data_IF_004193583486
#
_entry.id   IF_004193583486
#
_cell.length_a   1.000
_cell.length_b   1.000
_cell.length_c   1.000
_cell.angle_alpha   90.00
_cell.angle_beta   90.00
_cell.angle_gamma   90.00
#
_symmetry.space_group_name_H-M   'P 1'
#
loop_
_entity.id
_entity.type
_entity.pdbx_description
1 polymer ?
#
# COMPACT_ATOMS: atom_id res chain seq x y z
N UNK A 1 18.80 -5.62 3.51
CA UNK A 1 19.35 -3.96 3.93
C UNK A 1 20.51 -4.61 4.61
N UNK A 2 21.01 -3.36 5.52
CA UNK A 2 21.85 -4.29 6.43
C UNK A 2 21.23 -3.39 8.02
N UNK A 3 20.79 -4.56 9.19
CA UNK A 3 20.47 -4.26 10.17
C UNK A 3 21.59 -4.54 11.17
N UNK A 4 21.70 -3.76 12.58
CA UNK A 4 21.91 -3.93 13.44
C UNK A 4 21.68 -5.06 14.47
N UNK A 5 22.05 -6.05 14.86
CA UNK A 5 21.61 -6.84 15.90
C UNK A 5 20.58 -6.68 16.98
N UNK A 6 20.87 -5.38 17.46
CA UNK A 6 20.08 -4.27 18.34
C UNK A 6 18.73 -4.02 17.35
N UNK A 7 19.06 -3.98 16.02
CA UNK A 7 17.85 -3.48 15.61
C UNK A 7 16.33 -4.27 15.83
N UNK A 8 16.84 -5.10 16.01
CA UNK A 8 15.98 -6.34 16.23
C UNK A 8 15.19 -6.88 17.47
N UNK A 9 15.83 -6.27 18.94
CA UNK A 9 15.57 -6.39 20.21
C UNK A 9 14.03 -5.24 20.55
N UNK A 10 13.07 -6.16 21.70
CA UNK A 10 12.23 -5.73 22.05
C UNK A 10 12.64 -3.91 22.43
N UNK A 11 11.74 -2.94 21.97
CA UNK A 11 12.23 -1.96 22.55
C UNK A 11 10.71 -1.09 22.89
N UNK A 12 11.01 -0.09 23.81
CA UNK A 12 9.53 0.77 23.90
C UNK A 12 9.88 2.01 23.80
N UNK A 13 9.19 2.60 21.91
CA UNK A 13 8.84 3.87 21.46
C UNK A 13 7.60 4.72 22.21
N UNK A 14 7.80 5.95 22.58
CA UNK A 14 6.21 6.61 22.74
C UNK A 14 5.76 5.86 23.86
N UNK A 15 6.35 5.17 24.57
CA UNK A 15 5.20 4.44 25.77
C UNK A 15 4.55 3.12 25.20
N UNK A 16 4.94 3.09 23.98
CA UNK A 16 4.39 1.50 23.06
C UNK A 16 6.06 0.81 23.29
N UNK A 17 5.30 -0.36 23.60
CA UNK A 17 6.30 -1.55 22.99
C UNK A 17 6.02 -2.61 22.25
N UNK A 18 7.48 -2.31 21.40
CA UNK A 18 7.63 -2.85 20.05
C UNK A 18 7.89 -3.98 20.02
N UNK A 19 7.32 -5.51 20.18
CA UNK A 19 8.59 -6.80 20.00
C UNK A 19 8.92 -6.98 19.30
N UNK A 20 9.94 -8.10 19.18
CA UNK A 20 11.19 -8.55 18.07
C UNK A 20 9.88 -8.95 16.82
N UNK A 21 9.07 -9.67 16.72
CA UNK A 21 7.99 -9.87 15.70
C UNK A 21 8.06 -8.76 14.81
N UNK A 22 7.76 -7.47 15.11
CA UNK A 22 7.58 -5.89 14.54
C UNK A 22 8.67 -5.60 14.17
N UNK A 23 9.72 -5.62 14.61
CA UNK A 23 10.64 -5.47 14.48
C UNK A 23 11.22 -5.68 12.59
N UNK A 24 10.85 -7.36 12.54
CA UNK A 24 11.63 -8.28 11.64
C UNK A 24 10.52 -7.65 10.60
N UNK A 25 8.96 -7.85 11.06
CA UNK A 25 7.93 -7.29 10.17
C UNK A 25 8.13 -5.68 9.24
N UNK A 26 8.85 -4.86 9.70
CA UNK A 26 9.31 -3.71 9.63
C UNK A 26 10.83 -3.96 8.19
N UNK A 27 11.53 -4.51 8.74
CA UNK A 27 12.88 -4.77 8.27
C UNK A 27 12.69 -5.83 6.88
N UNK A 28 11.65 -6.31 7.11
CA UNK A 28 11.39 -7.45 5.60
C UNK A 28 10.38 -6.12 4.52
N UNK A 29 9.75 -5.70 5.23
CA UNK A 29 8.81 -4.56 4.13
C UNK A 29 9.83 -3.21 3.91
N UNK A 30 11.17 -2.92 4.81
CA UNK A 30 12.13 -2.19 4.19
C UNK A 30 12.91 -2.80 2.98
N UNK A 31 13.27 -3.80 2.60
CA UNK A 31 13.49 -4.39 1.94
C UNK A 31 12.79 -4.55 0.24
N UNK A 32 11.64 -4.70 0.61
CA UNK A 32 10.78 -4.63 -0.54
C UNK A 32 10.79 -3.13 -0.80
N UNK A 33 10.29 -2.18 0.29
CA UNK A 33 10.54 -0.55 -0.05
C UNK A 33 12.02 -0.66 -0.79
N UNK A 34 12.74 -0.84 -0.16
CA UNK A 34 14.36 -0.62 -1.07
C UNK A 34 14.74 -1.20 -2.53
N UNK A 35 13.89 -2.01 -2.65
CA UNK A 35 14.09 -2.70 -4.32
C UNK A 35 12.88 -1.70 -4.86
N UNK A 36 11.88 -1.41 -4.62
CA UNK A 36 10.93 -0.66 -5.34
C UNK A 36 11.56 1.17 -5.38
N UNK A 37 12.07 1.59 -4.18
CA UNK A 37 12.96 2.80 -4.43
C UNK A 37 14.11 3.14 -5.40
N UNK A 38 14.69 2.05 -5.18
CA UNK A 38 16.21 1.89 -6.19
C UNK A 38 15.80 1.67 -7.84
N UNK A 39 14.50 1.03 -7.73
CA UNK A 39 13.78 0.88 -9.44
C UNK A 39 13.49 2.38 -9.91
N UNK A 40 12.81 3.38 -9.24
CA UNK A 40 12.51 4.92 -8.87
C UNK A 40 13.56 5.58 -9.00
N UNK A 41 14.97 5.77 -8.58
CA UNK A 41 16.01 6.15 -8.87
C UNK A 41 16.31 6.09 -10.00
N UNK A 42 16.55 4.98 -10.16
CA UNK A 42 16.90 4.48 -11.89
C UNK A 42 16.21 4.76 -12.44
N UNK A 43 15.23 5.20 -12.91
CA UNK A 43 14.38 5.34 -13.62
C UNK A 43 13.69 6.81 -13.66
N UNK A 44 14.34 7.94 -12.78
CA UNK A 44 13.77 9.23 -12.41
C UNK A 44 12.66 9.26 -12.22
N UNK A 45 11.85 8.46 -11.34
CA UNK A 45 10.76 8.25 -10.95
C UNK A 45 10.17 9.05 -9.65
N UNK A 46 9.73 10.03 -9.55
CA UNK A 46 9.30 10.95 -8.07
C UNK A 46 8.30 10.23 -7.71
N UNK A 47 8.54 9.46 -6.37
CA UNK A 47 7.62 8.63 -4.97
C UNK A 47 7.56 9.78 -4.25
N UNK A 48 6.83 9.71 -3.39
CA UNK A 48 6.92 9.80 -1.51
C UNK A 48 6.40 9.02 -1.04
N UNK A 49 6.75 9.15 0.37
CA UNK A 49 5.90 8.09 1.32
C UNK A 49 4.69 8.88 1.99
N UNK A 50 3.71 7.57 1.96
CA UNK A 50 2.39 7.84 2.43
C UNK A 50 1.72 7.45 3.39
N UNK A 51 0.66 8.47 3.84
CA UNK A 51 -0.10 7.82 5.23
C UNK A 51 1.16 7.76 5.97
N UNK A 52 0.54 6.64 7.33
CA UNK A 52 1.21 6.31 8.04
C UNK A 52 3.14 6.35 7.95
N UNK A 53 3.60 6.47 7.12
CA UNK A 53 4.82 5.77 6.20
C UNK A 53 5.77 7.87 6.49
N UNK A 54 4.82 8.39 5.29
CA UNK A 54 4.88 10.00 6.25
C UNK A 54 4.99 10.02 7.49
N UNK A 55 3.89 10.16 7.86
CA UNK A 55 3.92 10.37 9.61
C UNK A 55 5.08 10.02 10.28
N UNK A 56 5.60 8.88 10.04
CA UNK A 56 6.68 8.33 10.46
C UNK A 56 7.86 8.85 10.27
N UNK A 57 7.87 9.27 8.54
CA UNK A 57 9.37 10.04 8.54
C UNK A 57 9.44 11.10 9.31
N UNK A 58 8.65 12.05 9.32
CA UNK A 58 8.07 13.27 9.57
C UNK A 58 8.52 13.41 11.28
N UNK A 59 7.68 12.51 11.96
CA UNK A 59 7.41 12.64 13.59
C UNK A 59 8.35 12.05 14.11
N UNK A 60 8.87 10.66 14.09
CA UNK A 60 9.59 9.68 14.55
C UNK A 60 10.82 9.21 13.72
N UNK A 61 11.09 9.77 12.69
CA UNK A 61 11.91 9.29 11.74
C UNK A 61 12.47 7.83 11.67
N UNK A 62 11.19 7.20 11.27
CA UNK A 62 11.21 5.81 11.53
C UNK A 62 9.76 5.22 11.37
N UNK A 63 9.32 4.17 11.48
CA UNK A 63 8.24 3.73 11.90
C UNK A 63 7.52 3.64 12.63
N UNK A 64 6.23 4.51 13.28
CA UNK A 64 5.21 4.34 14.20
C UNK A 64 5.01 2.95 14.71
N UNK A 65 5.10 3.43 16.04
CA UNK A 65 5.29 1.98 16.88
C UNK A 65 4.24 1.50 16.83
N UNK A 66 3.25 1.68 16.56
CA UNK A 66 1.68 0.85 16.10
C UNK A 66 1.52 0.78 15.01
N UNK A 67 2.20 0.44 14.13
CA UNK A 67 2.17 0.66 12.96
C UNK A 67 2.89 -0.29 11.85
N UNK A 68 2.19 -1.14 10.86
CA UNK A 68 2.21 -2.66 10.41
C UNK A 68 2.23 -2.77 9.41
N UNK A 69 2.77 -1.25 8.35
CA UNK A 69 2.71 -1.17 6.80
C UNK A 69 3.52 -0.57 6.49
N UNK A 70 3.69 -0.17 5.49
CA UNK A 70 4.31 0.65 4.46
C UNK A 70 3.96 1.53 3.02
N UNK A 71 3.96 2.91 3.06
CA UNK A 71 2.79 3.33 1.95
C UNK A 71 3.94 3.92 1.38
N UNK A 72 3.90 4.28 0.23
CA UNK A 72 4.42 5.31 -1.13
C UNK A 72 3.20 5.85 -1.97
N UNK A 73 3.29 7.38 -2.25
CA UNK A 73 2.59 7.79 -3.56
C UNK A 73 3.19 7.95 -4.52
N UNK A 74 2.90 8.15 -5.47
CA UNK A 74 3.35 8.74 -7.01
C UNK A 74 2.35 9.46 -7.29
N UNK A 75 2.89 10.77 -7.92
CA UNK A 75 1.70 11.44 -9.28
C UNK A 75 1.25 10.82 -10.18
N UNK A 76 0.07 10.58 -11.11
CA UNK A 76 -0.62 10.03 -11.53
C UNK A 76 0.91 9.48 -13.07
N UNK A 77 1.36 10.73 -13.72
CA UNK A 77 2.19 10.13 -14.39
C UNK A 77 3.54 9.52 -14.24
N UNK A 78 4.12 9.64 -13.17
CA UNK A 78 4.58 8.70 -12.35
C UNK A 78 4.41 7.37 -11.87
N UNK A 79 3.26 7.51 -11.38
CA UNK A 79 2.67 5.50 -11.45
C UNK A 79 2.62 4.99 -12.52
N UNK A 80 1.64 5.86 -13.51
CA UNK A 80 1.91 4.90 -14.84
C UNK A 80 3.17 4.54 -15.27
N UNK A 81 4.35 5.34 -15.20
CA UNK A 81 5.44 4.75 -15.25
C UNK A 81 6.21 3.59 -14.93
N UNK A 82 5.97 3.83 -13.44
CA UNK A 82 6.16 2.85 -12.40
C UNK A 82 5.60 1.07 -12.86
N UNK A 83 4.16 1.66 -13.44
CA UNK A 83 3.52 0.21 -13.15
C UNK A 83 3.93 -0.45 -14.35
N UNK A 84 4.44 0.35 -14.90
CA UNK A 84 5.08 -0.57 -16.89
C UNK A 84 6.10 -1.03 -16.62
N UNK A 85 7.14 -0.20 -15.71
CA UNK A 85 8.35 -0.86 -15.21
C UNK A 85 8.59 -1.70 -14.65
N UNK A 86 7.89 -2.06 -13.59
CA UNK A 86 8.30 -3.11 -12.26
C UNK A 86 7.81 -4.63 -12.76
N UNK A 87 6.86 -4.51 -13.73
CA UNK A 87 7.39 -6.20 -13.84
C UNK A 87 8.71 -6.82 -14.86
N UNK A 88 9.19 -5.58 -15.31
CA UNK A 88 10.40 -6.06 -16.04
C UNK A 88 11.80 -5.90 -15.01
N UNK A 89 12.02 -5.15 -14.24
CA UNK A 89 12.72 -4.64 -13.64
C UNK A 89 13.02 -5.54 -11.71
N UNK A 90 11.87 -5.66 -11.28
CA UNK A 90 11.78 -6.38 -10.27
C UNK A 90 12.70 -7.52 -10.12
N UNK A 91 13.65 -8.03 -8.67
CA UNK A 91 14.17 -9.08 -8.95
C UNK A 91 13.76 -10.01 -8.94
N UNK A 92 13.83 -11.44 -9.15
CA UNK A 92 13.10 -12.59 -8.64
C UNK A 92 12.67 -12.92 -7.41
N UNK A 93 11.27 -13.21 -7.52
CA UNK A 93 10.54 -13.36 -5.82
C UNK A 93 9.75 -11.86 -5.81
N UNK A 94 9.87 -11.23 -6.13
CA UNK A 94 9.39 -10.06 -6.15
C UNK A 94 8.09 -9.99 -7.55
N UNK A 95 6.72 -9.45 -7.11
CA UNK A 95 5.44 -9.53 -8.43
C UNK A 95 5.22 -8.39 -7.71
N UNK A 96 4.25 -7.86 -9.15
CA UNK A 96 3.17 -6.82 -8.47
C UNK A 96 2.14 -7.66 -8.71
N UNK A 97 1.10 -7.34 -7.54
CA UNK A 97 -0.10 -7.37 -6.88
C UNK A 97 -1.23 -6.39 -7.10
N UNK A 98 -2.60 -7.17 -7.19
CA UNK A 98 -3.72 -5.74 -7.50
C UNK A 98 -4.15 -5.60 -9.06
N UNK A 99 -4.65 -4.88 -9.77
CA UNK A 99 -5.06 -4.72 -10.48
C UNK A 99 -4.12 -4.88 -12.14
N UNK A 100 -3.30 -4.31 -11.83
CA UNK A 100 -2.22 -4.48 -12.79
C UNK A 100 -0.87 -5.48 -12.71
N UNK A 101 -1.57 -6.63 -11.87
CA UNK A 101 -0.88 -7.82 -12.07
C UNK A 101 -1.06 -8.76 -13.35
N UNK A 102 0.17 -8.80 -13.82
CA UNK A 102 0.13 -10.03 -14.40
C UNK A 102 -0.16 -11.71 -14.81
N UNK A 103 -0.17 -12.02 -13.32
CA UNK A 103 -1.02 -12.80 -12.70
C UNK A 103 -2.26 -12.94 -12.22
N UNK A 104 -3.20 -13.98 -12.81
CA UNK A 104 -4.90 -13.53 -12.50
C UNK A 104 -4.95 -13.82 -10.64
N UNK A 105 -4.51 -14.72 -10.00
CA UNK A 105 -4.43 -15.29 -9.02
C UNK A 105 -3.55 -13.42 -7.87
N UNK A 106 -3.18 -12.90 -8.41
CA UNK A 106 -2.52 -12.01 -7.94
C UNK A 106 -3.73 -10.32 -7.85
N UNK A 107 -4.36 -10.79 -9.32
CA UNK A 107 -5.39 -9.18 -9.35
C UNK A 107 -6.36 -9.65 -9.00
N UNK A 108 -6.80 -10.87 -8.09
CA UNK A 108 -7.70 -10.62 -6.80
C UNK A 108 -7.69 -10.18 -5.33
N UNK A 109 -6.17 -9.69 -5.64
CA UNK A 109 -5.61 -9.34 -4.34
C UNK A 109 -5.96 -7.30 -4.75
N UNK A 110 -6.80 -6.88 -5.68
CA UNK A 110 -6.84 -5.38 -5.69
C UNK A 110 -8.47 -5.49 -4.94
N UNK A 111 -8.54 -4.71 -3.99
CA UNK A 111 -9.84 -4.04 -3.12
C UNK A 111 -9.76 -2.77 -2.95
N UNK A 112 -8.85 -2.05 -3.53
CA UNK A 112 -8.89 -0.48 -3.49
C UNK A 112 -7.74 -0.30 -4.51
N UNK A 113 -7.98 1.26 -4.35
CA UNK A 113 -7.50 1.67 -6.20
C UNK A 113 -5.56 1.70 -5.89
N UNK A 114 -5.26 0.97 -5.46
CA UNK A 114 -3.86 1.06 -5.50
C UNK A 114 -3.01 -0.31 -6.40
N UNK A 115 -1.84 -0.08 -6.08
CA UNK A 115 -0.95 -1.43 -6.89
C UNK A 115 0.27 -1.86 -5.68
N UNK A 116 0.28 -2.95 -5.62
CA UNK A 116 1.31 -3.77 -4.36
C UNK A 116 2.33 -4.58 -4.69
N UNK A 117 3.75 -3.89 -4.38
CA UNK A 117 4.85 -4.82 -4.66
C UNK A 117 5.11 -5.91 -3.80
N UNK A 118 5.12 -6.76 -3.58
CA UNK A 118 4.96 -8.42 -2.73
C UNK A 118 6.13 -9.34 -3.02
N UNK A 119 6.82 -9.99 -2.03
CA UNK A 119 7.39 -11.26 -2.15
C UNK A 119 6.26 -12.04 -2.60
N UNK A 120 6.69 -13.00 -3.33
CA UNK A 120 5.30 -14.02 -3.71
C UNK A 120 6.25 -15.25 -3.31
N UNK A 121 5.44 -15.77 -2.77
CA UNK A 121 5.41 -17.06 -1.81
C UNK A 121 5.29 -18.43 -2.64
N UNK A 122 5.46 -18.57 -4.09
CA UNK A 122 5.73 -19.29 -4.68
C UNK A 122 6.67 -19.54 -5.33
N UNK A 123 7.18 -18.41 -5.19
CA UNK A 123 8.86 -17.96 -6.35
C UNK A 123 10.07 -17.98 -5.15
N UNK A 124 9.55 -18.15 -3.76
CA UNK A 124 10.62 -18.70 -2.29
C UNK A 124 10.62 -20.02 -1.94
N UNK A 125 11.56 -19.99 -1.82
CA UNK A 125 12.00 -21.04 -0.95
C UNK A 125 12.37 -20.69 0.82
N UNK A 126 11.34 -21.38 1.23
CA UNK A 126 11.22 -21.00 2.95
C UNK A 126 12.73 -20.26 3.46
N UNK A 127 13.92 -21.20 3.57
CA UNK A 127 15.16 -20.73 4.19
C UNK A 127 15.15 -19.33 2.88
N UNK A 128 15.81 -19.40 1.75
CA UNK A 128 16.29 -18.33 1.51
C UNK A 128 15.34 -16.82 1.86
N UNK A 129 13.78 -17.19 1.71
CA UNK A 129 12.72 -16.08 2.18
C UNK A 129 13.15 -15.25 3.49
N UNK A 130 13.50 -16.05 4.66
CA UNK A 130 13.57 -16.31 6.15
C UNK A 130 15.29 -15.52 6.14
N UNK A 131 15.95 -15.92 5.37
CA UNK A 131 17.20 -15.21 5.36
C UNK A 131 17.34 -13.97 4.93
N UNK A 132 16.32 -13.65 3.70
CA UNK A 132 16.53 -11.89 3.10
C UNK A 132 15.55 -11.32 3.80
N UNK A 133 14.32 -11.97 4.41
CA UNK A 133 13.88 -11.21 5.28
C UNK A 133 13.71 -10.72 6.46
N UNK A 134 15.02 -11.21 7.20
CA UNK A 134 15.47 -11.02 8.36
C UNK A 134 15.06 -12.13 9.43
N UNK A 135 14.17 -13.26 8.94
CA UNK A 135 13.25 -14.35 10.02
C UNK A 135 11.97 -13.56 10.21
N UNK A 136 11.58 -12.80 9.25
CA UNK A 136 10.18 -12.34 9.76
C UNK A 136 9.21 -14.03 8.92
N UNK A 137 8.63 -14.49 9.77
CA UNK A 137 7.82 -15.77 8.74
C UNK A 137 6.86 -15.67 7.47
N UNK A 138 6.51 -14.28 7.37
CA UNK A 138 4.92 -14.09 6.38
C UNK A 138 6.01 -13.91 5.09
N UNK A 139 4.99 -15.10 4.50
CA UNK A 139 5.58 -15.10 2.17
C UNK A 139 5.49 -14.11 1.82
N UNK A 140 3.95 -12.73 2.11
CA UNK A 140 3.58 -12.08 1.13
C UNK A 140 3.89 -10.49 1.85
N UNK A 141 5.20 -10.57 1.89
CA UNK A 141 5.60 -9.25 2.76
C UNK A 141 5.42 -8.27 1.64
N UNK A 142 5.13 -6.97 1.58
CA UNK A 142 4.97 -5.71 0.28
C UNK A 142 4.44 -4.68 1.37
N UNK A 143 4.83 -3.88 0.32
CA UNK A 143 4.47 -2.09 0.32
C UNK A 143 3.65 -1.88 -1.05
N UNK A 144 2.62 -0.97 -0.34
CA UNK A 144 1.45 0.02 -0.71
C UNK A 144 1.86 0.49 -1.83
N UNK A 145 1.23 1.39 -2.61
CA UNK A 145 1.65 2.34 -4.07
C UNK A 145 0.15 2.53 -4.19
N UNK A 146 0.14 4.11 -3.63
CA UNK A 146 -1.03 5.22 -4.48
C UNK A 146 -0.82 5.80 -5.56
N UNK A 147 -1.44 5.93 -6.07
CA UNK A 147 -1.62 7.31 -7.57
C UNK A 147 -2.39 8.11 -6.84
N UNK A 148 -1.88 9.66 -6.76
CA UNK A 148 -2.37 10.39 -6.75
C UNK A 148 -2.89 11.35 -8.16
N UNK A 149 -3.77 11.62 -8.16
CA UNK A 149 -4.82 12.47 -9.27
C UNK A 149 -4.97 13.63 -8.55
N UNK A 150 -5.10 14.66 -9.94
CA UNK A 150 -5.57 15.54 -10.40
C UNK A 150 -7.15 15.60 -10.21
N UNK A 151 -7.53 16.91 -9.16
CA UNK A 151 -9.51 17.41 -9.32
C UNK A 151 -9.14 18.27 -10.13
N UNK A 152 -10.01 18.09 -11.10
CA UNK A 152 -10.75 18.88 -12.01
C UNK A 152 -11.11 20.68 -11.31
N UNK A 153 -10.99 21.39 -11.49
CA UNK A 153 -11.64 23.16 -11.07
C UNK A 153 -13.18 22.97 -11.89
N UNK A 154 -13.56 22.33 -13.10
CA UNK A 154 -15.01 22.04 -13.68
C UNK A 154 -15.46 20.81 -12.64
N UNK A 155 -16.21 22.23 -11.67
CA UNK A 155 -16.91 20.85 -10.83
C UNK A 155 -17.83 19.71 -11.30
N UNK A 156 -18.49 20.23 -13.00
CA UNK A 156 -20.07 19.83 -13.07
C UNK A 156 -18.83 17.89 -13.53
N UNK A 157 -17.96 18.10 -14.44
CA UNK A 157 -16.74 17.23 -13.96
C UNK A 157 -16.46 16.29 -13.60
N UNK A 158 -16.29 17.27 -12.22
CA UNK A 158 -15.43 16.33 -11.20
C UNK A 158 -16.35 15.45 -10.24
N UNK A 159 -17.68 15.83 -9.97
CA UNK A 159 -18.96 15.55 -9.41
C UNK A 159 -19.11 13.89 -10.27
N UNK A 160 -19.55 14.47 -11.86
CA UNK A 160 -19.44 12.96 -13.09
C UNK A 160 -18.54 11.91 -12.84
N UNK A 161 -17.49 12.62 -12.24
CA UNK A 161 -16.03 11.74 -12.19
C UNK A 161 -16.26 10.49 -10.62
N UNK A 162 -16.48 11.52 -10.07
CA UNK A 162 -17.07 11.26 -8.55
C UNK A 162 -17.97 9.81 -8.96
N UNK A 163 -19.21 10.59 -9.44
CA UNK A 163 -20.32 9.50 -9.15
C UNK A 163 -20.08 8.23 -10.10
N UNK A 164 -19.30 8.10 -10.90
CA UNK A 164 -18.70 6.59 -11.97
C UNK A 164 -17.89 6.38 -11.04
N UNK A 165 -16.63 6.54 -10.24
CA UNK A 165 -16.00 5.78 -9.35
C UNK A 165 -16.95 5.49 -8.13
N UNK A 166 -18.08 6.07 -8.03
CA UNK A 166 -18.46 5.42 -6.42
C UNK A 166 -19.72 4.60 -7.00
N UNK A 167 -20.37 4.52 -8.13
CA UNK A 167 -21.11 3.16 -8.61
C UNK A 167 -20.02 1.87 -9.27
N UNK A 168 -18.46 1.94 -9.63
CA UNK A 168 -17.95 1.05 -9.79
C UNK A 168 -17.36 0.50 -8.56
N UNK A 169 -16.91 0.73 -7.75
CA UNK A 169 -16.10 0.55 -6.27
C UNK A 169 -17.97 -0.03 -5.59
N UNK A 170 -18.87 0.56 -5.76
CA UNK A 170 -20.43 -0.01 -5.08
C UNK A 170 -20.29 -1.28 -5.72
N UNK A 171 -20.44 -1.59 -7.15
CA UNK A 171 -20.45 -2.84 -7.75
C UNK A 171 -19.36 -3.81 -7.13
N UNK A 172 -18.50 -4.02 -7.15
CA UNK A 172 -16.95 -4.20 -6.55
C UNK A 172 -17.44 -4.42 -5.06
N UNK A 173 -17.49 -3.75 -4.26
CA UNK A 173 -18.07 -4.37 -2.92
C UNK A 173 -18.97 -5.18 -2.74
N UNK A 174 -20.45 -4.64 -3.54
CA UNK A 174 -21.58 -5.23 -3.15
C UNK A 174 -21.72 -6.56 -4.21
N UNK A 175 -20.66 -6.76 -5.18
CA UNK A 175 -20.78 -8.12 -6.06
C UNK A 175 -21.47 -9.42 -5.91
N UNK A 176 -21.18 -10.05 -4.53
CA UNK A 176 -22.15 -11.06 -4.06
C UNK A 176 -23.86 -10.77 -4.23
N UNK A 177 -23.69 -9.74 -3.53
CA UNK A 177 -25.10 -9.41 -2.98
C UNK A 177 -26.18 -9.02 -4.54
N UNK A 178 -25.47 -8.60 -5.49
CA UNK A 178 -26.02 -7.85 -6.95
C UNK A 178 -25.97 -9.09 -7.69
N UNK A 179 -25.05 -10.13 -7.40
CA UNK A 179 -25.56 -11.20 -8.09
C UNK A 179 -26.28 -12.25 -7.49
N UNK A 180 -26.66 -12.33 -6.11
CA UNK A 180 -27.93 -13.02 -5.43
C UNK A 180 -29.14 -12.13 -5.84
N UNK A 181 -29.41 -11.25 -6.10
CA UNK A 181 -30.11 -10.32 -6.46
C UNK A 181 -30.66 -10.00 -7.92
N UNK A 182 -30.23 -10.77 -8.77
CA UNK A 182 -29.73 -10.83 -10.35
C UNK A 182 -29.59 -9.12 -10.78
N UNK A 183 -29.11 -8.34 -9.74
CA UNK A 183 -29.20 -7.05 -10.31
C UNK A 183 -27.81 -6.86 -11.21
N UNK A 184 -26.78 -7.60 -10.94
CA UNK A 184 -25.27 -7.57 -11.20
C UNK A 184 -25.45 -6.86 -13.00
N UNK A 185 -25.60 -7.51 -13.39
CA UNK A 185 -25.90 -7.53 -15.10
C UNK A 185 -26.02 -6.16 -15.46
N UNK A 186 -27.50 -6.14 -14.69
CA UNK A 186 -27.73 -4.25 -15.37
C UNK A 186 -26.84 -3.10 -14.56
N UNK A 187 -25.91 -3.75 -13.75
CA UNK A 187 -25.03 -2.32 -12.61
C UNK A 187 -24.19 -2.59 -13.56
N UNK A 188 -23.35 -3.42 -14.14
CA UNK A 188 -22.42 -3.77 -14.52
C UNK A 188 -22.86 -2.65 -15.95
N UNK A 189 -23.53 -2.98 -17.01
CA UNK A 189 -24.03 -2.73 -18.13
C UNK A 189 -24.26 -0.81 -17.77
N UNK A 190 -24.84 -0.42 -16.93
CA UNK A 190 -24.94 0.75 -16.56
C UNK A 190 -23.51 1.65 -16.30
N UNK A 191 -22.97 1.08 -15.68
CA UNK A 191 -21.04 1.65 -15.26
C UNK A 191 -20.72 1.56 -16.80
N UNK A 192 -20.43 0.30 -17.73
CA UNK A 192 -20.19 0.39 -18.84
C UNK A 192 -20.61 1.77 -19.73
N UNK A 193 -21.82 1.79 -19.52
CA UNK A 193 -22.71 3.01 -20.64
C UNK A 193 -21.93 4.80 -20.21
N UNK A 194 -21.54 5.00 -18.70
CA UNK A 194 -21.00 6.08 -17.95
C UNK A 194 -19.95 5.83 -18.73
N UNK A 195 -19.35 4.48 -18.53
CA UNK A 195 -18.12 4.85 -19.16
C UNK A 195 -17.36 4.64 -20.69
N UNK A 196 -18.38 4.36 -21.35
CA UNK A 196 -18.59 4.15 -22.77
C UNK A 196 -18.09 3.09 -23.50
N UNK A 197 -18.40 1.90 -22.99
CA UNK A 197 -17.80 0.69 -23.12
C UNK A 197 -18.86 -0.16 -22.75
N UNK A 198 -18.61 -1.77 -23.48
CA UNK A 198 -19.64 -2.41 -23.36
C UNK A 198 -18.49 -3.64 -22.35
N UNK A 199 -19.19 -4.18 -21.18
CA UNK A 199 -18.70 -4.92 -20.42
C UNK A 199 -19.19 -6.17 -20.58
N UNK A 200 -17.95 -7.28 -21.01
CA UNK A 200 -18.78 -9.01 -20.61
C UNK A 200 -19.23 -8.95 -19.46
N UNK A 201 -19.67 -9.83 -18.55
CA UNK A 201 -19.46 -11.18 -17.49
C UNK A 201 -19.18 -12.02 -17.61
N UNK A 202 -17.59 -12.12 -16.93
CA UNK A 202 -16.61 -12.76 -16.80
C UNK A 202 -15.74 -12.87 -15.68
N UNK A 203 -15.14 -13.93 -15.78
CA UNK A 203 -13.92 -14.23 -14.95
C UNK A 203 -13.08 -13.14 -14.70
N UNK A 204 -12.85 -12.23 -15.78
CA UNK A 204 -11.97 -10.96 -15.64
C UNK A 204 -12.69 -9.53 -15.50
N UNK A 205 -14.02 -9.43 -15.40
CA UNK A 205 -14.98 -8.53 -15.06
C UNK A 205 -14.86 -7.37 -14.31
N UNK A 206 -14.55 -7.95 -12.69
CA UNK A 206 -13.87 -7.43 -12.07
C UNK A 206 -12.82 -6.44 -11.80
N UNK A 207 -11.65 -7.43 -12.71
CA UNK A 207 -10.55 -6.70 -12.60
C UNK A 207 -10.90 -5.85 -13.88
N UNK A 208 -11.46 -5.80 -14.78
CA UNK A 208 -11.90 -4.95 -15.80
C UNK A 208 -12.22 -3.52 -15.14
N UNK A 209 -12.99 -3.65 -14.32
CA UNK A 209 -13.84 -2.69 -13.58
C UNK A 209 -13.05 -1.63 -12.85
N UNK A 210 -11.96 -2.44 -12.08
CA UNK A 210 -11.26 -2.06 -11.24
C UNK A 210 -10.47 -0.98 -12.08
N UNK A 211 -9.49 -1.66 -13.35
CA UNK A 211 -8.69 -0.39 -14.42
C UNK A 211 -9.72 0.57 -14.97
N UNK A 212 -10.78 0.47 -14.97
CA UNK A 212 -12.19 1.32 -15.53
C UNK A 212 -12.08 2.54 -14.56
N UNK A 213 -12.31 1.96 -13.29
CA UNK A 213 -12.22 3.19 -12.47
C UNK A 213 -10.85 3.79 -12.36
N UNK A 214 -9.49 3.29 -12.14
CA UNK A 214 -8.49 3.96 -12.43
C UNK A 214 -8.35 4.62 -13.64
N UNK A 215 -8.83 4.46 -14.83
CA UNK A 215 -8.87 5.55 -15.71
C UNK A 215 -9.25 6.46 -15.65
N UNK A 216 -10.79 6.23 -15.08
CA UNK A 216 -11.75 7.54 -14.84
C UNK A 216 -11.15 8.81 -13.39
N UNK A 217 -10.36 7.89 -12.26
CA UNK A 217 -9.33 8.65 -11.71
C UNK A 217 -8.69 9.38 -12.56
N UNK A 218 -7.53 9.18 -13.43
CA UNK A 218 -6.62 9.46 -14.41
C UNK A 218 -7.04 10.46 -15.50
N UNK A 219 -7.93 10.91 -15.37
CA UNK A 219 -9.18 11.73 -16.43
C UNK A 219 -8.41 13.58 -16.46
N UNK A 220 -8.41 13.72 -14.99
CA UNK A 220 -7.71 15.26 -14.93
C UNK A 220 -6.62 15.51 -15.26
N UNK A 221 -6.10 16.57 -15.93
CA UNK A 221 -4.56 17.00 -16.39
C UNK A 221 -4.47 17.84 -14.95
N UNK A 222 -2.84 18.08 -15.04
CA UNK A 222 -2.22 19.36 -13.91
C UNK A 222 -2.97 20.74 -14.56
N UNK A 223 -3.26 21.06 -15.87
CA UNK A 223 -3.19 22.34 -16.25
C UNK A 223 -4.98 22.66 -15.61
N UNK A 224 -5.49 21.38 -15.56
CA UNK A 224 -7.21 21.47 -15.34
C UNK A 224 -7.56 21.72 -13.50
N UNK A 225 -6.46 21.69 -12.70
CA UNK A 225 -6.29 21.70 -11.84
C UNK A 225 -5.63 22.57 -11.03
N UNK A 226 -6.32 22.53 -9.19
CA UNK A 226 -5.32 23.39 -8.53
C UNK A 226 -5.06 21.97 -6.96
N UNK A 227 -5.90 21.36 -7.20
CA UNK A 227 -5.33 20.10 -6.08
C UNK A 227 -5.43 19.21 -6.84
N UNK A 228 -5.34 17.82 -5.76
CA UNK A 228 -4.73 16.73 -6.46
C UNK A 228 -5.42 16.01 -4.95
N UNK A 229 -5.28 14.60 -5.06
CA UNK A 229 -5.74 13.72 -4.17
C UNK A 229 -5.40 12.14 -4.58
N UNK A 230 -5.17 11.51 -3.49
CA UNK A 230 -6.13 9.80 -3.23
C UNK A 230 -7.43 10.01 -3.48
N UNK A 231 -7.67 9.20 -4.24
CA UNK A 231 -9.49 9.23 -5.08
C UNK A 231 -10.15 8.68 -3.97
N UNK A 232 -9.77 7.43 -3.52
CA UNK A 232 -10.53 6.94 -2.21
C UNK A 232 -10.78 7.60 -1.35
N UNK A 233 -10.07 8.48 -1.14
CA UNK A 233 -9.98 9.22 0.41
C UNK A 233 -11.20 10.69 0.00
N UNK A 234 -10.89 11.10 -1.65
CA UNK A 234 -11.71 12.59 -2.30
C UNK A 234 -13.06 12.13 -2.30
N UNK A 235 -12.94 10.94 -3.05
CA UNK A 235 -14.54 10.77 -3.65
C UNK A 235 -15.80 10.51 -1.96
N UNK A 236 -15.41 10.27 -0.80
CA UNK A 236 -15.98 10.20 0.57
C UNK A 236 -15.82 11.79 0.99
N UNK A 237 -14.57 12.54 1.07
CA UNK A 237 -14.60 13.56 1.62
C UNK A 237 -13.81 14.77 0.78
N UNK A 238 -14.80 15.53 0.56
CA UNK A 238 -14.55 16.80 -0.11
C UNK A 238 -13.04 17.90 -0.03
N UNK A 239 -13.29 17.67 1.25
CA UNK A 239 -12.01 17.96 2.25
C UNK A 239 -10.78 17.43 2.19
N UNK A 240 -10.74 15.79 1.43
CA UNK A 240 -9.59 15.21 1.38
C UNK A 240 -9.08 15.97 0.28
N UNK A 241 -8.45 16.79 -0.38
CA UNK A 241 -7.67 17.69 -1.28
C UNK A 241 -6.70 17.82 -0.61
N UNK A 242 -5.19 18.49 -1.49
CA UNK A 242 -4.08 19.11 -1.36
C UNK A 242 -4.05 20.14 -2.36
N UNK A 243 -3.41 21.25 -2.22
CA UNK A 243 -3.01 21.83 -3.46
C UNK A 243 -1.86 21.20 -4.15
N UNK A 244 -1.92 20.91 -5.41
CA UNK A 244 -0.91 19.91 -6.32
C UNK A 244 0.38 20.60 -6.06
N UNK A 245 0.80 21.56 -5.66
CA UNK A 245 1.93 21.85 -5.33
C UNK A 245 2.61 21.36 -4.38
N UNK A 246 1.96 20.66 -3.21
CA UNK A 246 2.22 19.61 -2.59
C UNK A 246 2.88 18.78 -2.51
N UNK A 247 2.69 18.36 -3.79
CA UNK A 247 3.29 16.78 -4.55
C UNK A 247 3.93 17.15 -5.58
N UNK A 248 4.98 18.16 -5.77
CA UNK A 248 5.75 18.91 -6.89
C UNK A 248 6.96 18.37 -6.47
N UNK A 249 7.77 18.12 -5.64
CA UNK A 249 8.64 18.43 -5.03
C UNK A 249 8.97 17.13 -3.79
N UNK A 250 10.64 16.51 -3.20
CA UNK A 250 10.21 15.52 -2.41
C UNK A 250 11.96 15.78 -2.02
N UNK A 251 11.72 15.93 -0.68
CA UNK A 251 12.96 15.92 0.26
C UNK A 251 13.04 14.61 0.91
N UNK A 252 14.68 14.08 1.09
CA UNK A 252 14.54 13.25 1.91
C UNK A 252 14.68 13.44 3.24
N UNK A 253 14.15 12.49 4.34
CA UNK A 253 13.90 12.73 5.47
C UNK A 253 14.77 11.13 6.04
N UNK A 254 14.86 11.24 7.51
CA UNK A 254 15.46 9.60 7.96
C UNK A 254 14.50 9.02 7.99
N UNK A 255 14.63 7.98 7.93
CA UNK A 255 13.22 6.77 8.21
C UNK A 255 13.92 5.05 8.73
N UNK A 256 14.09 4.80 9.66
CA UNK A 256 14.95 3.76 10.05
C UNK A 256 16.57 4.37 9.72
N UNK A 257 16.83 3.17 9.03
CA UNK A 257 18.31 3.02 8.49
C UNK A 257 18.27 3.35 7.11
N UNK A 258 17.33 4.26 6.74
CA UNK A 258 17.54 4.66 5.19
C UNK A 258 16.97 6.03 4.82
N UNK A 259 17.14 6.57 4.40
CA UNK A 259 16.77 8.04 3.53
C UNK A 259 15.43 7.92 3.04
N UNK A 260 14.45 8.44 3.00
CA UNK A 260 13.01 8.15 2.28
C UNK A 260 12.55 9.66 2.08
N UNK A 261 11.70 9.75 0.45
CA UNK A 261 11.67 10.69 -0.07
C UNK A 261 10.11 10.81 0.72
N UNK A 262 9.89 12.17 1.07
CA UNK A 262 8.62 13.19 1.28
C UNK A 262 8.26 13.84 0.52
N UNK A 263 7.30 14.58 0.46
CA UNK A 263 6.68 15.37 -0.20
C UNK A 263 6.77 16.76 0.42
N UNK A 264 7.39 17.91 -0.36
CA UNK A 264 7.78 19.36 0.48
C UNK A 264 6.65 19.73 0.79
N UNK A 265 5.44 19.60 0.47
CA UNK A 265 3.98 19.80 1.24
C UNK A 265 3.36 19.32 2.35
N UNK A 266 4.57 18.27 2.90
CA UNK A 266 3.66 16.96 3.57
C UNK A 266 3.09 17.59 5.13
N UNK A 267 3.26 19.14 5.18
CA UNK A 267 2.78 19.96 6.26
C UNK A 267 1.26 19.68 6.31
N UNK A 268 0.67 20.43 4.89
CA UNK A 268 -0.58 20.70 4.66
C UNK A 268 -1.21 19.39 4.55
N UNK A 269 -0.18 18.31 3.68
CA UNK A 269 -0.97 16.51 3.41
C UNK A 269 -1.33 16.07 4.50
N UNK A 270 -0.52 16.48 5.98
CA UNK A 270 -0.44 16.02 7.39
C UNK A 270 -1.55 16.25 7.85
N UNK A 271 -1.86 17.37 7.86
CA UNK A 271 -3.04 17.92 8.55
C UNK A 271 -4.34 17.77 7.72
N UNK A 272 -4.52 17.79 6.23
CA UNK A 272 -5.28 17.21 5.19
C UNK A 272 -5.97 15.95 6.38
N UNK A 273 -5.35 14.95 6.02
CA UNK A 273 -5.19 13.78 6.52
C UNK A 273 -5.39 13.13 7.70
N UNK A 274 -4.77 13.86 9.11
CA UNK A 274 -4.35 13.69 10.53
C UNK A 274 -5.14 14.61 11.31
N UNK A 275 -5.30 15.46 10.53
CA UNK A 275 -5.81 17.16 11.64
C UNK A 275 -3.98 17.94 11.81
N UNK A 276 -4.40 19.39 12.59
CA UNK A 276 -3.53 20.20 12.78
C UNK A 276 -2.18 19.93 13.64
N UNK A 277 -2.53 18.59 14.68
CA UNK A 277 -2.18 18.39 15.80
C UNK A 277 -1.41 16.84 15.49
N UNK A 278 -1.13 17.13 14.24
CA UNK A 278 -0.75 15.11 13.74
C UNK A 278 0.89 14.84 14.34
N UNK A 279 1.43 16.28 15.23
CA UNK A 279 2.84 16.00 15.22
C UNK A 279 2.76 15.53 17.10
N UNK A 280 1.66 15.26 17.93
CA UNK A 280 1.59 14.88 19.03
C UNK A 280 1.17 13.35 18.39
N UNK A 281 1.65 11.98 19.36
CA UNK A 281 1.63 10.87 18.99
C UNK A 281 0.61 10.83 19.65
N UNK A 282 -0.39 10.35 19.06
CA UNK A 282 -1.83 9.78 19.73
C UNK A 282 -2.20 8.34 18.88
N UNK A 283 -1.77 6.99 20.33
CA UNK A 283 -2.17 6.15 19.65
C UNK A 283 -3.99 5.92 18.57
N UNK A 284 -4.30 5.96 17.84
CA UNK A 284 -5.24 5.98 17.00
C UNK A 284 -5.84 4.22 17.44
N UNK A 285 -7.00 4.03 17.13
CA UNK A 285 -7.53 2.43 16.27
C UNK A 285 -7.16 2.62 15.22
N UNK A 286 -6.63 1.28 15.03
CA UNK A 286 -5.97 1.19 13.41
C UNK A 286 -7.43 0.33 13.17
N UNK A 287 -7.76 0.20 11.14
CA UNK A 287 -8.58 -0.13 10.72
C UNK A 287 -8.69 -1.66 10.82
N UNK A 288 -8.00 -2.42 11.68
CA UNK A 288 -7.68 -3.60 11.89
C UNK A 288 -7.31 -4.45 13.56
N UNK A 289 -6.79 -5.01 14.06
CA UNK A 289 -6.17 -5.30 15.01
C UNK A 289 -4.79 -5.40 15.15
N UNK A 290 -4.51 -4.93 15.96
CA UNK A 290 -2.24 -4.72 16.04
C UNK A 290 -2.45 -6.33 16.20
N UNK A 291 -0.97 -6.73 15.91
CA UNK A 291 -0.53 -6.03 14.95
C UNK A 291 -0.58 -6.20 13.28
N UNK A 292 -1.31 -7.12 12.78
CA UNK A 292 -1.58 -7.95 11.90
C UNK A 292 -3.44 -8.38 11.59
N UNK A 293 -3.62 -8.29 10.27
CA UNK A 293 -4.84 -8.84 10.01
C UNK A 293 -5.52 -10.22 10.99
N UNK A 294 -6.24 -10.91 11.59
CA UNK A 294 -6.42 -11.89 11.52
C UNK A 294 -6.27 -12.87 10.96
N UNK A 295 -6.33 -12.95 9.55
CA UNK A 295 -5.89 -14.11 8.79
C UNK A 295 -4.45 -13.27 8.40
N UNK A 296 -4.06 -12.76 8.83
CA UNK A 296 -2.39 -12.75 8.66
C UNK A 296 -1.51 -13.33 9.78
N UNK A 297 -2.33 -12.97 10.95
CA UNK A 297 -1.09 -13.91 12.05
C UNK A 297 -1.69 -15.44 11.77
N UNK A 298 -3.14 -15.97 11.21
CA UNK A 298 -3.02 -17.31 10.94
C UNK A 298 -2.23 -17.94 10.00
N UNK A 299 -1.89 -17.57 9.01
CA UNK A 299 -0.60 -17.39 8.36
C UNK A 299 0.73 -17.52 8.64
N UNK A 300 0.86 -16.35 9.60
CA UNK A 300 2.13 -16.54 10.29
C UNK A 300 1.97 -17.82 11.14
N UNK A 301 0.98 -18.01 12.01
CA UNK A 301 1.13 -19.28 13.08
C UNK A 301 1.21 -20.55 12.18
N UNK A 302 0.72 -20.79 11.10
CA UNK A 302 0.68 -21.71 10.07
C UNK A 302 2.24 -21.97 9.33
N UNK A 303 2.89 -20.78 8.94
CA UNK A 303 4.87 -21.00 8.67
C UNK A 303 5.22 -21.20 9.82
N UNK A 304 5.21 -20.73 11.19
CA UNK A 304 6.27 -21.38 12.00
C UNK A 304 5.84 -22.41 12.44
N UNK A 305 5.10 -23.17 12.22
CA UNK A 305 4.09 -24.61 12.69
C UNK A 305 5.25 -25.73 11.63
N UNK A 306 4.87 -25.04 9.78
CA UNK A 306 5.67 -26.04 9.05
C UNK A 306 6.94 -26.05 9.20
N UNK A 307 8.13 -25.44 9.99
CA UNK A 307 9.27 -25.39 10.29
C UNK A 307 9.43 -25.88 11.64
N UNK A 308 8.02 -26.53 12.24
CA UNK A 308 8.85 -27.78 13.83
C UNK A 308 8.22 -26.67 14.81
N UNK A 309 8.23 -25.26 14.73
CA UNK A 309 8.09 -24.55 16.08
C UNK A 309 6.76 -24.51 16.75
N UNK A 310 6.55 -24.47 17.77
CA UNK A 310 5.48 -25.21 18.33
C UNK A 310 4.95 -23.89 19.41
N UNK A 311 5.73 -22.70 19.73
CA UNK A 311 5.52 -21.09 20.69
C UNK A 311 4.97 -20.58 19.81
N UNK A 312 4.70 -19.34 19.58
CA UNK A 312 4.28 -18.07 19.46
C UNK A 312 4.97 -17.45 18.05
N UNK A 313 4.57 -16.37 17.52
CA UNK A 313 4.77 -16.10 16.29
C UNK A 313 6.16 -14.73 16.85
N UNK A 314 6.18 -14.39 18.21
CA UNK A 314 6.52 -13.61 18.67
C UNK A 314 7.49 -14.09 19.51
N UNK A 315 7.40 -15.44 20.00
CA UNK A 315 8.73 -16.61 20.65
C UNK A 315 9.72 -16.63 19.50
N UNK A 316 8.63 -17.26 18.62
CA UNK A 316 10.02 -17.38 17.42
C UNK A 316 11.13 -16.59 17.04
N UNK A 317 10.30 -15.18 16.34
CA UNK A 317 10.79 -14.25 16.58
C UNK A 317 12.36 -13.75 17.10
N UNK A 318 12.17 -13.90 18.69
CA UNK A 318 12.79 -13.80 20.21
C UNK A 318 14.14 -15.34 19.54
N UNK A 319 13.56 -16.04 19.24
CA UNK A 319 14.37 -17.49 19.13
C UNK A 319 15.55 -16.70 18.09
N UNK A 320 14.78 -16.61 17.08
CA UNK A 320 15.73 -16.22 15.76
C UNK A 320 16.80 -15.05 16.10
N UNK A 321 16.50 -13.92 16.71
CA UNK A 321 16.79 -12.38 17.27
C UNK A 321 17.91 -13.08 18.16
N UNK A 322 17.89 -13.94 19.06
CA UNK A 322 18.53 -14.18 20.13
C UNK A 322 19.85 -15.43 19.19
N UNK A 323 19.59 -15.75 18.36
CA UNK A 323 20.63 -17.45 17.36
C UNK A 323 20.27 -18.37 17.83
N UNK A 324 19.46 -18.42 18.49
CA UNK A 324 19.11 -20.49 19.48
C UNK A 324 18.50 -20.54 18.54
N UNK A 325 17.65 -20.05 17.41
CA UNK A 325 16.88 -20.56 16.30
C UNK A 325 17.97 -20.58 15.02
N UNK A 326 18.32 -21.68 13.88
CA UNK A 326 18.79 -20.83 12.88
C UNK A 326 17.75 -21.13 12.07
N UNK A 327 17.27 -20.62 11.21
CA UNK A 327 16.41 -20.30 10.36
C UNK A 327 17.60 -20.04 8.81
#
# INVERSE_FOLDING_TARGET
MRFDDDFFKRETRDGFEVPPMMKRAWAAQMEVLKVVTDICDRNEIKYSAEFGTRLGAVRHKGMIPWDDDIDISLMRVDYNRLIKILPKELPYGFVVAGMYSDCERLQEAAFVLQSRVIADEELWDFNDYMKYFHGFPYQRVGIDIYPIDYISRDKEFAETQREIIQLGLMILRQWNELNRNGCLKQCIAEFGKLCNVDIALDSKTRNYIWKLIDKVCAMCYEEEADYAAYYDGWINNDNYRMHKECFKDVIKMPFENMMLNVSTGYDEILKVVYGGNYMIPVKGASNHDYPFYGHMEQELIKQIRNVGFKGTVDEFCEEVSSGRLRV
#
